data_IF_748608983778
#
_entry.id   IF_748608983778
#
_cell.length_a   1.000
_cell.length_b   1.000
_cell.length_c   1.000
_cell.angle_alpha   90.00
_cell.angle_beta   90.00
_cell.angle_gamma   90.00
#
_symmetry.space_group_name_H-M   'P 1'
#
loop_
_entity.id
_entity.type
_entity.pdbx_description
1 polymer ?
#
# COMPACT_ATOMS: atom_id res chain seq x y z
N UNK A 1 60.15 18.67 -51.77
CA UNK A 1 60.56 17.62 -51.03
C UNK A 1 59.22 16.61 -50.13
N UNK A 2 59.04 15.65 -50.12
CA UNK A 2 58.54 15.11 -48.57
C UNK A 2 57.25 15.34 -48.76
N UNK A 3 56.27 14.64 -48.34
CA UNK A 3 55.70 12.94 -48.73
C UNK A 3 54.41 12.91 -47.99
N UNK A 4 53.49 12.08 -48.08
CA UNK A 4 52.97 10.89 -47.91
C UNK A 4 51.47 11.26 -46.55
N UNK A 5 51.09 10.65 -46.05
CA UNK A 5 49.95 9.29 -46.96
C UNK A 5 47.96 9.38 -46.25
N UNK A 6 47.24 9.19 -47.47
CA UNK A 6 46.69 8.25 -47.30
C UNK A 6 46.33 7.05 -46.29
N UNK A 7 45.70 7.00 -45.23
CA UNK A 7 45.66 5.96 -44.11
C UNK A 7 44.45 5.70 -43.81
N UNK A 8 43.00 5.39 -44.38
CA UNK A 8 42.12 4.52 -43.81
C UNK A 8 42.42 3.78 -42.79
N UNK A 9 41.60 3.67 -42.23
CA UNK A 9 41.38 2.95 -40.94
C UNK A 9 39.86 2.90 -40.65
N UNK A 10 38.69 1.74 -40.82
CA UNK A 10 37.86 2.24 -40.58
C UNK A 10 37.61 0.98 -39.59
N UNK A 11 37.42 0.73 -37.85
CA UNK A 11 37.22 -0.13 -37.14
C UNK A 11 36.29 0.12 -36.04
N UNK A 12 35.11 -0.64 -36.17
CA UNK A 12 34.20 -0.76 -35.01
C UNK A 12 33.78 0.16 -33.93
N UNK A 13 32.53 0.94 -33.76
CA UNK A 13 31.75 1.42 -33.15
C UNK A 13 31.25 0.32 -32.56
N UNK A 14 31.54 -0.37 -31.26
CA UNK A 14 31.15 -1.61 -31.04
C UNK A 14 29.85 -0.80 -30.15
N UNK A 15 28.62 -1.10 -30.69
CA UNK A 15 27.35 -0.50 -30.16
C UNK A 15 26.80 -2.11 -29.05
N UNK A 16 27.41 -1.26 -27.51
CA UNK A 16 27.32 -1.90 -26.40
C UNK A 16 25.76 -1.70 -26.21
N UNK A 17 24.95 -2.46 -26.24
CA UNK A 17 23.87 -1.93 -25.85
C UNK A 17 23.78 -2.63 -24.52
N UNK A 18 23.86 -2.12 -23.61
CA UNK A 18 23.52 -1.71 -22.32
C UNK A 18 22.49 -2.13 -21.93
N UNK A 19 22.07 -3.13 -21.68
CA UNK A 19 20.18 -3.38 -20.98
C UNK A 19 20.51 -2.88 -19.89
N UNK A 20 19.71 -1.87 -20.10
CA UNK A 20 19.64 -1.03 -18.45
C UNK A 20 18.54 -2.09 -18.01
N UNK A 21 18.39 -2.87 -16.80
CA UNK A 21 17.94 -2.67 -16.16
C UNK A 21 17.64 -1.66 -14.73
N UNK A 22 16.27 -1.44 -15.27
CA UNK A 22 16.26 -0.45 -14.58
C UNK A 22 15.38 -0.78 -13.54
N UNK A 23 16.88 -1.05 -12.66
CA UNK A 23 15.94 -0.93 -10.82
C UNK A 23 16.05 0.48 -10.54
N UNK A 24 14.77 1.13 -10.25
CA UNK A 24 14.86 1.93 -9.74
C UNK A 24 15.22 2.65 -8.48
N UNK A 25 16.47 3.16 -8.49
CA UNK A 25 17.19 3.76 -7.19
C UNK A 25 16.48 3.62 -5.88
N UNK A 26 15.97 3.00 -5.00
CA UNK A 26 15.50 3.79 -3.64
C UNK A 26 15.72 5.15 -2.67
N UNK A 27 17.20 5.28 -2.94
CA UNK A 27 18.12 6.45 -2.51
C UNK A 27 16.95 7.78 -2.74
N UNK A 28 16.57 8.30 -3.78
CA UNK A 28 15.85 9.24 -4.10
C UNK A 28 15.01 9.47 -3.43
N UNK A 29 14.24 8.39 -3.54
CA UNK A 29 12.79 7.98 -3.31
C UNK A 29 12.60 8.50 -1.46
N UNK A 30 13.22 7.92 -0.94
CA UNK A 30 13.59 8.02 0.60
C UNK A 30 13.74 9.60 0.98
N UNK A 31 14.55 10.22 0.48
CA UNK A 31 15.14 11.80 0.39
C UNK A 31 13.87 12.67 -0.10
N UNK A 32 13.23 12.29 -0.74
CA UNK A 32 12.10 13.32 -1.07
C UNK A 32 11.17 12.74 0.18
N UNK A 33 11.26 11.41 0.18
CA UNK A 33 9.98 11.28 1.68
C UNK A 33 10.42 12.36 3.08
N UNK A 34 11.40 12.13 3.08
CA UNK A 34 12.53 12.76 4.27
C UNK A 34 12.21 13.66 3.98
N UNK A 35 12.45 14.83 3.12
CA UNK A 35 11.91 16.20 2.76
C UNK A 35 10.75 16.29 3.39
N UNK A 36 9.69 15.68 2.42
CA UNK A 36 7.89 16.29 2.57
C UNK A 36 8.00 15.85 4.04
N UNK A 37 8.27 14.84 5.03
CA UNK A 37 8.42 14.95 6.31
C UNK A 37 8.96 15.62 7.41
N UNK A 38 10.27 16.24 6.71
CA UNK A 38 10.72 17.67 7.57
C UNK A 38 10.08 18.96 7.15
N UNK A 39 9.58 18.63 6.15
CA UNK A 39 8.31 19.93 5.66
C UNK A 39 6.94 20.20 6.29
N UNK A 40 6.45 18.95 6.60
CA UNK A 40 5.38 18.75 7.52
C UNK A 40 5.55 19.13 8.88
N UNK A 41 7.24 18.63 9.48
CA UNK A 41 7.40 18.77 10.99
C UNK A 41 7.27 20.28 10.90
N UNK A 42 8.12 21.09 9.99
CA UNK A 42 8.48 22.38 10.27
C UNK A 42 6.60 23.02 10.27
N UNK A 43 5.83 23.02 9.28
CA UNK A 43 4.85 23.26 9.44
C UNK A 43 4.17 23.35 10.49
N UNK A 44 3.85 21.99 11.39
CA UNK A 44 3.51 21.75 12.14
C UNK A 44 4.08 22.66 13.44
N UNK A 45 4.92 22.58 14.14
CA UNK A 45 6.28 23.40 14.63
C UNK A 45 6.00 25.06 14.75
N UNK A 46 5.55 25.18 13.78
CA UNK A 46 5.20 26.82 13.28
C UNK A 46 3.38 27.18 13.92
N UNK A 47 2.56 26.42 13.69
CA UNK A 47 1.35 26.26 14.04
C UNK A 47 1.43 26.32 15.70
N UNK A 48 1.81 24.81 16.21
CA UNK A 48 2.08 25.04 17.50
C UNK A 48 2.45 26.34 18.56
N UNK A 49 3.66 27.06 17.59
CA UNK A 49 4.18 28.16 18.04
C UNK A 49 2.77 29.47 18.20
N UNK A 50 2.17 29.44 16.56
CA UNK A 50 1.01 30.39 16.51
C UNK A 50 -0.13 29.94 17.87
N UNK A 51 -0.20 28.66 17.85
CA UNK A 51 -1.31 28.37 18.80
C UNK A 51 -0.90 28.98 20.31
N UNK A 52 -0.07 29.03 20.85
CA UNK A 52 0.56 29.60 21.86
C UNK A 52 0.32 30.79 22.24
N UNK A 53 1.07 31.44 20.89
CA UNK A 53 0.95 33.24 20.89
C UNK A 53 -0.64 33.64 21.08
N UNK A 54 -1.57 32.60 20.02
CA UNK A 54 -3.16 33.17 19.84
C UNK A 54 -3.52 33.06 21.64
N UNK A 55 -3.19 32.00 22.29
CA UNK A 55 -3.71 31.98 23.47
C UNK A 55 -3.40 32.88 24.61
N UNK A 56 -2.24 33.91 24.24
CA UNK A 56 -1.94 34.97 25.21
C UNK A 56 -2.73 36.06 24.65
N UNK A 57 -2.99 36.44 23.54
CA UNK A 57 -4.06 37.18 23.29
C UNK A 57 -5.70 37.28 23.44
N UNK A 58 -6.55 38.41 23.46
CA UNK A 58 -8.13 38.83 24.26
C UNK A 58 -8.57 38.06 23.13
N UNK A 59 -8.70 38.26 21.34
CA UNK A 59 -8.82 37.37 20.82
C UNK A 59 -8.65 36.00 19.85
N UNK A 60 -8.47 35.16 21.20
CA UNK A 60 -8.24 33.64 21.19
C UNK A 60 -8.73 32.95 19.62
N UNK A 61 -10.31 33.18 19.51
CA UNK A 61 -10.93 32.52 18.54
C UNK A 61 -10.79 32.88 17.82
N UNK A 62 -10.45 33.95 16.95
CA UNK A 62 -10.22 34.65 15.56
C UNK A 62 -8.71 34.28 15.33
N UNK A 63 -7.86 34.66 16.44
CA UNK A 63 -6.78 33.77 16.50
C UNK A 63 -6.50 32.50 15.74
N UNK A 64 -6.96 31.92 16.31
CA UNK A 64 -6.78 30.40 16.64
C UNK A 64 -7.63 29.45 15.41
N UNK A 65 -8.59 30.12 14.62
CA UNK A 65 -9.34 29.81 12.95
C UNK A 65 -8.39 30.47 12.35
N UNK A 66 -7.81 31.95 12.79
CA UNK A 66 -6.89 32.13 10.90
C UNK A 66 -5.34 31.42 11.50
N UNK A 67 -4.53 30.56 12.08
CA UNK A 67 -3.81 29.88 12.27
C UNK A 67 -4.47 28.40 12.08
N UNK A 68 -5.47 27.64 12.13
CA UNK A 68 -5.67 26.26 11.73
C UNK A 68 -6.04 26.62 10.37
N UNK A 69 -6.48 27.60 9.68
CA UNK A 69 -6.83 27.62 8.39
C UNK A 69 -5.25 27.68 7.69
N UNK A 70 -4.01 28.65 8.03
CA UNK A 70 -2.76 28.44 7.99
C UNK A 70 -1.74 27.44 7.26
N UNK A 71 -2.69 26.67 8.72
CA UNK A 71 -1.94 25.47 8.97
C UNK A 71 -2.18 24.29 7.49
N UNK A 72 -4.02 24.59 7.51
CA UNK A 72 -4.54 23.52 6.46
C UNK A 72 -4.02 24.18 4.89
N UNK A 73 -3.65 25.23 4.33
CA UNK A 73 -3.01 25.86 3.47
C UNK A 73 -1.49 25.46 3.21
N UNK A 74 -0.84 25.51 4.06
CA UNK A 74 0.63 24.69 4.12
C UNK A 74 0.45 23.50 4.04
N UNK A 75 -0.31 23.16 4.52
CA UNK A 75 0.26 21.64 4.35
C UNK A 75 -0.65 20.35 3.23
N UNK A 76 -1.40 21.56 2.39
CA UNK A 76 -2.07 21.11 0.75
C UNK A 76 -0.55 20.53 0.33
N UNK A 77 -0.02 21.43 -0.09
CA UNK A 77 1.47 21.12 -0.97
C UNK A 77 1.75 19.87 -0.96
N UNK A 78 2.73 19.79 0.40
CA UNK A 78 2.63 18.11 1.05
C UNK A 78 2.77 16.92 1.18
N UNK A 79 0.94 17.12 1.08
CA UNK A 79 0.02 16.36 1.20
C UNK A 79 0.34 15.80 -0.19
N UNK A 80 -0.35 16.79 -1.10
CA UNK A 80 -0.30 16.46 -2.69
C UNK A 80 0.49 15.64 -3.14
N UNK A 81 1.97 16.42 -2.42
CA UNK A 81 2.99 15.80 -3.49
C UNK A 81 3.56 14.01 -2.58
N UNK A 82 3.13 13.95 -1.44
CA UNK A 82 3.36 12.54 -0.83
C UNK A 82 1.97 11.78 -1.46
N UNK A 83 1.00 12.13 -1.84
CA UNK A 83 -0.16 11.20 -2.41
C UNK A 83 0.27 11.01 -3.87
N UNK A 84 0.74 11.74 -4.27
CA UNK A 84 1.37 11.31 -5.74
C UNK A 84 2.65 10.18 -5.94
N UNK A 85 3.44 11.04 -4.75
CA UNK A 85 4.54 9.70 -4.49
C UNK A 85 3.90 8.33 -4.42
N UNK A 86 2.90 8.36 -3.51
CA UNK A 86 2.28 6.66 -2.73
C UNK A 86 1.86 6.56 -4.51
N UNK A 87 1.39 6.85 -4.93
CA UNK A 87 0.20 6.68 -5.98
C UNK A 87 1.23 5.92 -7.01
N UNK A 88 2.51 6.77 -7.39
CA UNK A 88 3.68 5.87 -8.35
C UNK A 88 3.79 4.88 -8.24
N UNK A 89 4.33 4.39 -6.58
CA UNK A 89 4.60 3.30 -5.91
C UNK A 89 3.57 2.08 -5.82
N UNK A 90 2.24 2.56 -5.79
CA UNK A 90 1.56 1.36 -6.39
C UNK A 90 1.03 1.34 -7.61
N UNK A 91 1.19 2.02 -8.68
CA UNK A 91 1.53 1.52 -9.80
C UNK A 91 2.86 0.61 -10.16
N UNK A 92 4.09 0.97 -9.92
CA UNK A 92 4.51 0.10 -10.02
C UNK A 92 5.03 -0.80 -9.24
N UNK A 93 4.31 -1.32 -8.13
CA UNK A 93 4.10 -2.92 -7.42
C UNK A 93 3.20 -3.16 -8.32
N UNK A 94 2.13 -2.54 -8.65
CA UNK A 94 1.00 -3.54 -9.53
C UNK A 94 1.65 -3.78 -11.12
N UNK A 95 2.28 -3.14 -11.69
CA UNK A 95 3.81 -3.43 -12.70
C UNK A 95 4.10 -4.62 -12.73
N UNK A 96 5.15 -4.49 -11.41
CA UNK A 96 6.05 -5.19 -11.27
C UNK A 96 5.23 -6.73 -10.81
N UNK A 97 4.22 -7.38 -9.90
CA UNK A 97 3.12 -8.05 -10.39
C UNK A 97 2.29 -8.23 -11.40
N UNK A 98 2.43 -7.74 -12.33
CA UNK A 98 1.76 -8.46 -13.08
C UNK A 98 2.79 -8.98 -14.03
N UNK A 99 4.15 -8.21 -14.71
CA UNK A 99 4.65 -9.17 -14.28
C UNK A 99 5.31 -10.31 -14.23
N UNK A 100 5.56 -10.32 -13.15
CA UNK A 100 6.24 -11.87 -12.21
C UNK A 100 4.37 -12.96 -12.54
N UNK A 101 3.53 -12.23 -12.64
CA UNK A 101 2.58 -13.09 -13.16
C UNK A 101 2.80 -13.94 -14.85
N UNK A 102 3.03 -12.86 -15.40
CA UNK A 102 3.14 -13.49 -17.15
C UNK A 102 4.42 -13.89 -17.10
N UNK A 103 5.64 -13.77 -16.41
CA UNK A 103 6.79 -14.79 -16.48
C UNK A 103 6.44 -16.07 -15.77
N UNK A 104 5.59 -15.83 -14.48
CA UNK A 104 5.37 -17.39 -14.43
C UNK A 104 4.34 -18.15 -15.13
N UNK A 105 3.62 -17.48 -15.77
CA UNK A 105 2.32 -18.30 -16.99
C UNK A 105 3.51 -18.32 -18.20
N UNK A 106 4.32 -17.58 -18.83
CA UNK A 106 5.51 -18.28 -20.11
C UNK A 106 6.10 -19.27 -19.42
N UNK A 107 6.35 -19.19 -18.44
CA UNK A 107 7.25 -20.88 -17.57
C UNK A 107 6.40 -22.09 -17.41
N UNK A 108 5.40 -21.72 -16.98
CA UNK A 108 4.34 -22.66 -17.08
C UNK A 108 4.02 -23.35 -18.25
N UNK A 109 3.29 -22.27 -19.37
CA UNK A 109 3.16 -22.50 -20.59
C UNK A 109 4.50 -23.48 -21.41
N UNK A 110 5.68 -23.12 -21.39
CA UNK A 110 6.48 -23.67 -22.37
C UNK A 110 7.53 -25.12 -21.39
N UNK A 111 7.00 -25.18 -19.88
CA UNK A 111 6.83 -26.93 -19.14
C UNK A 111 5.61 -27.77 -19.60
N UNK A 112 4.36 -27.01 -20.10
CA UNK A 112 3.31 -27.44 -20.80
C UNK A 112 3.02 -27.76 -22.02
N UNK A 113 4.14 -27.59 -22.72
CA UNK A 113 4.20 -27.61 -24.09
C UNK A 113 4.43 -29.76 -24.44
N UNK A 114 3.08 -29.35 -25.73
CA UNK A 114 3.25 -31.17 -25.33
C UNK A 114 4.03 -31.68 -26.52
N UNK A 115 5.33 -32.39 -25.85
CA UNK A 115 6.39 -33.06 -26.02
C UNK A 115 6.60 -34.60 -25.43
N UNK A 116 5.60 -35.09 -24.95
CA UNK A 116 5.58 -36.73 -24.37
C UNK A 116 4.30 -36.98 -24.30
N UNK A 117 3.17 -36.95 -24.56
CA UNK A 117 1.82 -38.02 -24.57
C UNK A 117 2.77 -39.48 -25.15
N UNK A 118 3.49 -39.98 -25.11
CA UNK A 118 4.24 -41.24 -25.35
C UNK A 118 2.95 -42.32 -25.05
N UNK A 119 2.54 -42.88 -25.93
CA UNK A 119 1.54 -44.23 -25.99
C UNK A 119 2.22 -45.12 -24.60
N UNK A 120 0.90 -45.22 -24.20
CA UNK A 120 0.71 -46.58 -23.37
C UNK A 120 1.06 -47.84 -24.60
N UNK A 121 2.22 -48.56 -24.00
CA UNK A 121 2.88 -49.92 -24.73
C UNK A 121 3.03 -50.88 -23.81
N UNK A 122 2.89 -52.22 -23.42
CA UNK A 122 3.85 -52.95 -22.50
C UNK A 122 4.25 -53.69 -23.26
N UNK A 123 5.81 -53.41 -23.16
CA UNK A 123 6.94 -55.18 -23.85
C UNK A 123 7.74 -54.87 -22.71
N UNK A 124 7.71 -55.78 -22.52
CA UNK A 124 8.93 -56.78 -21.41
C UNK A 124 10.26 -56.54 -22.42
N UNK A 125 11.52 -56.50 -21.43
CA UNK A 125 12.92 -57.05 -21.94
C UNK A 125 13.73 -55.68 -21.31
N UNK A 126 14.11 -56.67 -20.02
CA UNK A 126 16.23 -56.71 -19.55
C UNK A 126 16.79 -55.32 -19.53
N UNK A 127 17.19 -55.18 -18.46
CA UNK A 127 18.62 -54.96 -18.60
C UNK A 127 18.77 -52.86 -17.84
N UNK A 128 18.87 -53.10 -16.12
CA UNK A 128 19.81 -52.34 -16.14
C UNK A 128 19.77 -50.79 -15.81
N UNK A 129 19.53 -49.58 -15.80
CA UNK A 129 19.57 -48.11 -15.37
C UNK A 129 18.69 -48.23 -14.14
N UNK A 130 19.45 -47.94 -12.82
CA UNK A 130 18.18 -47.76 -11.55
C UNK A 130 17.97 -46.39 -11.76
N UNK A 131 16.88 -46.06 -11.76
CA UNK A 131 16.49 -44.38 -12.23
C UNK A 131 16.72 -44.06 -10.75
N UNK A 132 17.11 -42.85 -10.45
CA UNK A 132 16.61 -41.71 -9.06
C UNK A 132 15.68 -41.71 -8.83
N UNK A 133 15.47 -42.26 -7.34
CA UNK A 133 14.15 -42.53 -6.60
C UNK A 133 13.12 -41.11 -6.95
N UNK A 134 12.07 -42.01 -7.80
CA UNK A 134 11.14 -41.04 -8.21
C UNK A 134 10.26 -40.63 -6.55
N UNK A 135 10.46 -39.30 -6.41
CA UNK A 135 9.89 -38.74 -4.71
C UNK A 135 8.69 -39.40 -5.22
N UNK A 136 8.22 -39.97 -4.24
CA UNK A 136 6.79 -41.05 -4.21
C UNK A 136 5.80 -39.49 -4.05
N UNK A 137 4.85 -39.20 -4.25
CA UNK A 137 4.37 -37.99 -4.54
C UNK A 137 2.78 -38.68 -3.13
N UNK A 138 2.85 -37.61 -2.82
CA UNK A 138 1.76 -37.90 -1.01
C UNK A 138 1.05 -38.96 -1.43
N UNK A 139 0.90 -39.61 -0.57
CA UNK A 139 0.22 -41.24 -0.70
C UNK A 139 -1.49 -40.48 -0.24
N UNK A 140 -2.25 -41.21 -0.59
CA UNK A 140 -4.08 -40.87 -0.46
C UNK A 140 -4.20 -40.59 0.65
N UNK A 141 -3.27 -41.73 2.17
CA UNK A 141 -3.71 -41.25 3.51
C UNK A 141 -3.04 -39.65 3.61
N UNK A 142 -1.72 -39.22 2.80
CA UNK A 142 -1.38 -37.93 3.41
C UNK A 142 -2.18 -36.85 2.60
N UNK A 143 -2.82 -36.73 1.31
CA UNK A 143 -3.50 -35.86 0.52
C UNK A 143 -5.11 -35.68 1.34
N UNK A 144 -5.73 -36.86 2.13
CA UNK A 144 -7.11 -36.81 2.92
C UNK A 144 -6.04 -36.07 4.42
N UNK A 145 -4.99 -36.48 4.81
CA UNK A 145 -4.54 -35.80 6.02
C UNK A 145 -4.05 -34.19 5.92
N UNK A 146 -4.25 -33.63 5.08
CA UNK A 146 -3.98 -32.52 4.58
C UNK A 146 -5.16 -31.80 4.38
N UNK A 147 -5.68 -32.46 3.62
CA UNK A 147 -6.98 -31.35 3.32
C UNK A 147 -8.49 -31.42 4.50
N UNK A 148 -7.81 -32.66 5.76
CA UNK A 148 -8.60 -32.60 6.89
C UNK A 148 -8.63 -31.36 7.96
N UNK A 149 -6.80 -31.05 7.87
CA UNK A 149 -6.11 -29.44 8.12
C UNK A 149 -6.57 -28.68 7.89
N UNK A 150 -6.79 -28.57 6.85
CA UNK A 150 -7.38 -27.46 5.94
C UNK A 150 -8.55 -26.73 6.21
N UNK A 151 -9.55 -27.90 6.22
CA UNK A 151 -10.71 -27.85 6.49
C UNK A 151 -11.07 -27.59 7.96
N UNK A 152 -9.75 -27.54 8.99
CA UNK A 152 -10.67 -27.57 10.18
C UNK A 152 -9.94 -25.92 10.45
N UNK A 153 -8.98 -25.60 10.01
CA UNK A 153 -7.98 -24.27 9.92
C UNK A 153 -9.20 -23.43 9.05
N UNK A 154 -9.89 -23.34 7.94
CA UNK A 154 -10.87 -22.74 6.91
C UNK A 154 -12.11 -22.98 8.24
N UNK A 155 -12.37 -24.01 9.36
CA UNK A 155 -13.54 -23.77 10.20
C UNK A 155 -13.36 -22.58 11.24
N UNK A 156 -11.97 -22.77 11.67
CA UNK A 156 -11.65 -22.24 12.93
C UNK A 156 -10.98 -20.35 12.47
N UNK A 157 -10.71 -20.13 11.05
CA UNK A 157 -10.73 -19.07 10.28
C UNK A 157 -12.65 -17.84 10.19
N UNK A 158 -13.55 -19.36 10.14
CA UNK A 158 -14.54 -18.51 9.72
C UNK A 158 -14.88 -18.20 11.37
N UNK A 159 -15.21 -19.61 12.58
CA UNK A 159 -15.46 -19.21 13.40
C UNK A 159 -14.53 -17.64 14.15
N UNK A 160 -13.73 -17.06 13.63
CA UNK A 160 -12.99 -16.37 14.45
C UNK A 160 -13.87 -14.95 13.61
N UNK A 161 -14.01 -15.07 12.57
CA UNK A 161 -14.64 -13.64 11.27
C UNK A 161 -16.18 -13.53 11.82
N UNK A 162 -16.42 -14.54 12.52
CA UNK A 162 -17.74 -14.24 12.92
C UNK A 162 -17.69 -13.89 14.18
N UNK A 163 -16.74 -14.06 15.04
CA UNK A 163 -16.97 -13.68 16.51
C UNK A 163 -16.43 -12.12 16.17
N UNK A 164 -15.72 -11.49 15.58
CA UNK A 164 -15.14 -10.42 15.53
C UNK A 164 -16.25 -9.89 14.56
N UNK A 165 -17.57 -10.68 13.53
CA UNK A 165 -18.71 -9.56 13.04
C UNK A 165 -19.22 -9.29 14.01
N UNK A 166 -19.92 -10.42 14.88
CA UNK A 166 -20.66 -9.98 16.33
C UNK A 166 -20.06 -8.85 17.13
N UNK A 167 -18.68 -8.76 17.47
CA UNK A 167 -18.04 -8.21 18.12
C UNK A 167 -18.34 -6.21 17.38
N UNK A 168 -18.18 -6.45 16.28
CA UNK A 168 -18.33 -5.14 15.47
C UNK A 168 -19.95 -4.35 15.58
N UNK A 169 -21.01 -5.68 15.42
CA UNK A 169 -22.06 -5.04 16.03
C UNK A 169 -22.16 -4.75 16.82
N UNK A 170 -22.05 -5.86 18.27
CA UNK A 170 -22.37 -5.11 19.63
C UNK A 170 -21.85 -3.48 19.72
N UNK A 171 -20.18 -3.25 19.25
CA UNK A 171 -19.81 -2.24 19.62
C UNK A 171 -20.57 -0.78 19.00
N UNK A 172 -21.11 -1.06 17.42
CA UNK A 172 -22.17 -0.63 16.67
C UNK A 172 -23.37 0.00 17.26
N UNK A 173 -23.98 -0.75 18.18
CA UNK A 173 -25.99 -0.92 19.07
C UNK A 173 -25.51 -0.31 19.81
N UNK A 174 -24.25 -0.64 20.83
CA UNK A 174 -23.93 0.34 21.76
C UNK A 174 -23.59 1.60 21.22
N UNK A 175 -22.63 2.06 20.02
CA UNK A 175 -22.44 3.69 19.94
C UNK A 175 -23.52 4.05 19.73
N UNK A 176 -24.54 3.47 19.04
CA UNK A 176 -25.64 4.13 18.47
C UNK A 176 -27.10 4.59 20.02
N UNK A 177 -26.66 3.68 20.61
CA UNK A 177 -27.67 3.84 21.53
C UNK A 177 -27.00 4.84 22.82
N UNK A 178 -25.60 5.30 22.59
CA UNK A 178 -25.08 6.53 23.50
C UNK A 178 -25.36 7.75 22.56
N UNK A 179 -25.20 7.45 21.70
CA UNK A 179 -25.95 8.64 20.72
C UNK A 179 -27.44 9.19 21.07
N UNK A 180 -28.10 8.40 20.61
CA UNK A 180 -29.45 8.50 21.37
C UNK A 180 -29.69 8.66 22.66
N UNK A 181 -29.10 8.23 23.61
CA UNK A 181 -29.19 8.83 25.23
C UNK A 181 -28.94 10.36 25.19
N UNK A 182 -27.99 10.65 24.54
CA UNK A 182 -27.35 11.56 24.54
C UNK A 182 -28.57 12.73 23.91
N UNK A 183 -28.69 12.44 22.49
CA UNK A 183 -29.86 12.92 21.82
C UNK A 183 -31.55 13.58 22.89
N UNK A 184 -31.36 12.13 23.58
CA UNK A 184 -32.41 12.57 23.89
C UNK A 184 -32.49 13.25 25.29
N UNK A 185 -31.38 13.24 25.95
CA UNK A 185 -30.46 14.04 27.41
C UNK A 185 -30.75 15.17 26.58
N UNK A 186 -30.02 15.52 25.63
CA UNK A 186 -29.90 17.44 25.16
C UNK A 186 -31.41 18.05 24.45
N UNK A 187 -31.97 16.90 24.39
CA UNK A 187 -33.83 17.41 23.86
C UNK A 187 -34.74 17.57 25.63
N UNK A 188 -34.52 16.79 26.21
CA UNK A 188 -35.16 16.96 27.64
C UNK A 188 -34.50 18.29 28.67
N UNK A 189 -32.96 18.23 28.23
CA UNK A 189 -32.80 19.86 29.00
C UNK A 189 -33.05 20.96 28.51
N UNK A 190 -33.80 20.68 26.72
CA UNK A 190 -34.31 21.88 25.93
C UNK A 190 -33.06 22.28 25.36
N UNK A 191 -33.29 23.33 24.36
CA UNK A 191 -32.51 24.60 23.88
C UNK A 191 -32.00 25.87 24.87
N UNK A 192 -31.44 25.96 26.11
CA UNK A 192 -31.43 27.23 26.80
C UNK A 192 -30.35 27.86 26.23
N UNK A 193 -30.92 28.61 25.44
CA UNK A 193 -29.85 29.78 24.92
C UNK A 193 -30.79 30.88 25.20
N UNK A 194 -30.25 31.82 26.59
CA UNK A 194 -30.78 33.20 26.56
C UNK A 194 -30.49 34.35 25.72
N UNK A 195 -31.55 34.70 24.78
CA UNK A 195 -31.09 35.84 24.12
C UNK A 195 -30.55 36.98 24.52
N UNK A 196 -28.91 37.30 23.94
CA UNK A 196 -28.02 38.04 23.96
C UNK A 196 -29.27 39.68 24.54
N UNK A 197 -28.88 40.54 25.26
CA UNK A 197 -29.02 41.70 26.18
C UNK A 197 -28.53 42.74 24.56
N UNK A 198 -29.82 42.61 24.06
CA UNK A 198 -29.79 44.59 23.03
C UNK A 198 -29.66 45.49 23.38
N UNK A 199 -27.94 45.98 23.19
CA UNK A 199 -27.98 47.65 23.90
C UNK A 199 -28.91 48.41 23.64
N UNK A 200 -29.28 49.02 24.71
CA UNK A 200 -30.48 50.55 24.00
C UNK A 200 -29.54 51.51 23.63
N UNK A 201 -30.24 51.81 22.44
CA UNK A 201 -29.79 52.84 22.14
C UNK A 201 -29.22 54.03 22.75
N UNK A 202 -28.35 54.89 23.05
CA UNK A 202 -28.04 55.55 23.78
C UNK A 202 -28.17 57.17 22.65
N UNK A 203 -29.32 58.18 23.54
CA UNK A 203 -29.91 59.78 22.88
C UNK A 203 -28.68 60.49 23.02
#
# INVERSE_FOLDING_TARGET
MRRLPLGGLGLMLVLQTAVVTAAADPAPREQVRARLQAERERIEARFSADMAACSARFAVTACADDALERRRQALAAPRAEGLALDDLERRERAAARRAAVQAKQREAAQRSAPGASAAAVPASGAAAQRPPPRVAGPTEAERQAQQARAASAAAATARQRAAEARERQAQTEATQARIQQRQAERERRGRVAAPLPVPAASR
#
